data_IF_909654721089
#
_entry.id   IF_909654721089
#
_cell.length_a   1.000
_cell.length_b   1.000
_cell.length_c   1.000
_cell.angle_alpha   90.00
_cell.angle_beta   90.00
_cell.angle_gamma   90.00
#
_symmetry.space_group_name_H-M   'P 1'
#
loop_
_entity.id
_entity.type
_entity.pdbx_description
1 polymer ?
#
# COMPACT_ATOMS: atom_id res chain seq x y z
N UNK A 1 6.61 26.52 14.35
CA UNK A 1 5.77 25.49 13.40
C UNK A 1 4.34 25.84 13.43
N UNK A 2 3.94 26.28 12.22
CA UNK A 2 2.77 26.95 11.78
C UNK A 2 1.82 25.63 11.81
N UNK A 3 2.30 24.29 11.45
CA UNK A 3 1.06 23.26 10.90
C UNK A 3 0.50 24.18 9.87
N UNK A 4 0.64 24.32 8.60
CA UNK A 4 -0.15 24.41 7.46
C UNK A 4 0.52 23.79 6.54
N UNK A 5 -0.30 22.22 6.17
CA UNK A 5 0.02 20.88 5.83
C UNK A 5 -0.74 20.88 4.48
N UNK A 6 -0.45 22.16 3.53
CA UNK A 6 -1.50 22.07 2.28
C UNK A 6 -1.27 20.65 1.73
N UNK A 7 -2.16 20.20 0.83
CA UNK A 7 -2.13 18.67 -0.21
C UNK A 7 -0.62 18.91 -0.98
N UNK A 8 -0.33 20.03 -1.63
CA UNK A 8 1.03 20.05 -2.68
C UNK A 8 2.01 20.02 -1.25
N UNK A 9 2.30 20.43 -0.09
CA UNK A 9 3.16 19.79 0.87
C UNK A 9 3.34 18.41 1.27
N UNK A 10 1.75 18.01 1.91
CA UNK A 10 1.85 16.71 1.63
C UNK A 10 2.52 15.65 0.45
N UNK A 11 1.98 16.05 -0.81
CA UNK A 11 2.46 15.59 -1.68
C UNK A 11 3.83 15.20 -1.86
N UNK A 12 4.48 16.94 -1.63
CA UNK A 12 5.57 16.67 -2.14
C UNK A 12 6.87 16.07 -0.83
N UNK A 13 6.28 16.12 0.01
CA UNK A 13 7.33 15.42 1.55
C UNK A 13 6.79 13.73 1.03
N UNK A 14 5.99 13.36 0.61
CA UNK A 14 5.54 12.06 0.53
C UNK A 14 6.24 11.26 -1.09
N UNK A 15 6.31 12.51 -2.21
CA UNK A 15 6.93 12.05 -3.20
C UNK A 15 8.87 12.17 -3.00
N UNK A 16 8.87 13.15 -2.18
CA UNK A 16 10.52 12.90 -1.83
C UNK A 16 10.98 12.42 -0.86
N UNK A 17 10.08 11.67 -0.25
CA UNK A 17 10.19 11.09 1.11
C UNK A 17 12.01 10.60 1.63
N UNK A 18 12.19 9.88 0.63
CA UNK A 18 13.54 9.48 0.83
C UNK A 18 14.84 10.43 0.74
N UNK A 19 14.97 11.39 0.37
CA UNK A 19 15.57 12.63 0.08
C UNK A 19 15.47 13.79 -0.48
N UNK A 20 16.49 14.88 0.27
CA UNK A 20 16.49 16.41 0.90
C UNK A 20 15.79 16.79 -1.00
N UNK A 21 15.02 17.71 -1.26
CA UNK A 21 14.57 17.55 -2.35
C UNK A 21 15.38 18.98 -2.93
N UNK A 22 16.47 19.58 -1.98
CA UNK A 22 17.13 20.43 -2.30
C UNK A 22 18.24 20.71 -2.47
N UNK A 23 19.25 19.25 -1.87
CA UNK A 23 20.27 18.63 -2.03
C UNK A 23 20.67 17.01 -2.26
N UNK A 24 20.28 16.58 -3.13
CA UNK A 24 19.62 15.25 -2.98
C UNK A 24 20.05 14.05 -2.19
N UNK A 25 20.22 14.88 -0.47
CA UNK A 25 20.69 13.92 1.08
C UNK A 25 19.74 13.04 0.92
N UNK A 26 20.07 11.68 1.23
CA UNK A 26 19.46 10.38 1.37
C UNK A 26 19.24 10.30 3.03
N UNK A 27 18.05 10.60 3.29
CA UNK A 27 17.79 10.48 4.79
C UNK A 27 17.87 9.52 5.29
N UNK A 28 18.34 8.92 6.56
CA UNK A 28 18.51 7.91 7.36
C UNK A 28 17.61 8.03 8.64
N UNK A 29 17.66 6.62 9.16
CA UNK A 29 16.60 6.68 10.05
C UNK A 29 17.32 7.54 11.55
N UNK A 30 16.66 8.14 12.09
CA UNK A 30 17.26 9.09 12.79
C UNK A 30 17.35 10.33 12.77
N UNK A 31 17.09 10.73 11.25
CA UNK A 31 17.17 12.17 10.94
C UNK A 31 16.42 13.36 11.40
N UNK A 32 16.36 14.39 11.15
CA UNK A 32 15.44 15.51 11.12
C UNK A 32 14.73 15.78 9.64
N UNK A 33 13.87 15.48 9.03
CA UNK A 33 13.12 16.08 7.90
C UNK A 33 12.37 17.55 8.44
N UNK A 34 12.27 18.57 7.23
CA UNK A 34 11.71 19.75 7.54
C UNK A 34 10.87 20.08 6.65
N UNK A 35 9.58 20.40 6.61
CA UNK A 35 8.57 20.83 5.75
C UNK A 35 8.33 22.05 6.30
N UNK A 36 8.05 22.85 4.79
CA UNK A 36 7.90 23.99 5.27
C UNK A 36 7.41 24.54 3.54
N UNK A 37 7.36 25.89 3.78
CA UNK A 37 7.64 26.68 2.68
C UNK A 37 9.01 27.91 2.30
N UNK A 38 9.35 27.77 1.39
CA UNK A 38 10.14 28.81 0.84
C UNK A 38 9.79 29.77 0.01
N UNK A 39 10.80 30.67 -0.39
CA UNK A 39 10.23 32.33 -0.29
C UNK A 39 9.23 32.44 -1.37
N UNK A 40 9.02 31.47 -2.35
CA UNK A 40 7.48 31.95 -3.08
C UNK A 40 6.20 31.02 -2.56
N UNK A 41 6.60 30.78 -1.67
CA UNK A 41 5.60 29.78 -1.25
C UNK A 41 5.30 28.21 -1.51
N UNK A 42 6.62 27.96 -2.16
CA UNK A 42 7.00 26.80 -2.76
C UNK A 42 6.59 25.67 -1.59
N UNK A 43 6.41 24.68 -1.66
CA UNK A 43 6.80 23.28 -0.77
C UNK A 43 7.32 22.68 -1.09
N UNK A 44 8.41 22.57 0.40
CA UNK A 44 9.95 22.16 0.52
C UNK A 44 9.90 20.92 1.47
N UNK A 45 10.20 19.99 0.98
CA UNK A 45 10.89 18.44 2.20
C UNK A 45 12.23 18.71 2.20
N UNK A 46 13.23 19.50 3.18
CA UNK A 46 14.15 19.48 3.27
C UNK A 46 15.02 18.64 4.41
N UNK A 47 16.33 18.84 4.50
CA UNK A 47 17.23 17.90 5.35
C UNK A 47 17.92 19.27 6.38
N UNK A 48 18.40 18.76 7.44
CA UNK A 48 18.74 20.01 8.37
C UNK A 48 19.70 21.18 8.02
N UNK A 49 20.70 20.70 7.07
CA UNK A 49 21.33 21.26 6.09
C UNK A 49 21.13 22.38 5.30
N UNK A 50 20.10 21.91 4.72
CA UNK A 50 18.87 22.89 4.03
C UNK A 50 17.85 23.57 4.86
N UNK A 51 17.63 23.40 5.84
CA UNK A 51 16.43 23.79 6.63
C UNK A 51 15.73 25.66 6.70
N UNK A 52 17.39 26.50 6.48
CA UNK A 52 17.76 27.65 6.15
C UNK A 52 16.90 28.04 5.12
N UNK A 53 16.85 26.95 4.31
CA UNK A 53 15.72 27.57 2.73
C UNK A 53 14.50 27.55 2.92
N UNK A 54 13.93 27.15 3.91
CA UNK A 54 12.48 27.19 5.22
C UNK A 54 12.11 28.97 5.18
N UNK A 55 11.04 29.67 4.72
CA UNK A 55 10.94 30.86 5.17
C UNK A 55 9.93 30.14 6.09
N UNK A 56 9.17 29.34 5.98
CA UNK A 56 8.14 29.24 7.03
C UNK A 56 8.74 27.31 7.15
N UNK A 57 8.60 27.20 8.51
CA UNK A 57 8.28 25.78 8.54
C UNK A 57 7.16 24.95 9.12
N UNK A 58 6.68 24.68 8.48
CA UNK A 58 5.44 23.88 8.69
C UNK A 58 5.32 22.21 9.94
N UNK A 59 5.75 21.65 10.05
CA UNK A 59 6.55 21.05 10.38
C UNK A 59 7.64 20.06 10.54
N UNK A 60 8.38 19.79 11.53
CA UNK A 60 9.48 18.60 11.34
C UNK A 60 9.11 17.09 11.78
N UNK A 61 9.82 16.40 11.21
CA UNK A 61 8.92 15.40 11.29
C UNK A 61 10.52 14.14 11.42
N UNK A 62 10.82 13.15 12.84
CA UNK A 62 11.86 12.50 12.69
C UNK A 62 11.39 11.29 11.58
N UNK A 63 12.25 11.41 10.58
CA UNK A 63 12.88 10.50 9.43
C UNK A 63 12.49 8.93 9.94
N UNK A 64 11.69 8.25 9.16
CA UNK A 64 11.46 6.78 9.18
C UNK A 64 11.71 6.23 8.12
N UNK A 65 12.10 5.20 7.73
CA UNK A 65 12.01 4.52 6.32
C UNK A 65 10.81 3.88 6.17
N UNK A 66 10.16 3.81 5.04
CA UNK A 66 9.15 3.19 4.84
C UNK A 66 9.04 1.71 5.08
N UNK A 67 7.10 1.07 5.40
CA UNK A 67 7.71 -0.08 5.55
C UNK A 67 7.37 -1.14 4.34
N UNK A 68 7.55 -0.53 3.11
CA UNK A 68 7.49 -1.22 2.04
C UNK A 68 8.68 -0.82 0.94
N UNK A 69 9.21 -0.96 -0.33
CA UNK A 69 9.60 -0.97 -0.97
C UNK A 69 8.77 -0.16 -2.50
N UNK A 70 9.52 1.19 -2.91
CA UNK A 70 8.65 1.38 -3.85
C UNK A 70 8.94 0.30 -5.62
N UNK A 71 8.31 0.31 -5.89
CA UNK A 71 8.00 -0.54 -7.57
C UNK A 71 9.18 1.03 -8.57
N UNK A 72 9.68 0.74 -9.41
CA UNK A 72 10.12 1.83 -10.10
C UNK A 72 9.64 2.29 -11.27
N UNK A 73 9.17 3.67 -11.62
CA UNK A 73 8.02 4.43 -12.31
C UNK A 73 7.94 3.41 -13.26
N UNK A 74 8.38 2.73 -14.36
CA UNK A 74 8.08 1.62 -15.55
C UNK A 74 7.80 0.67 -15.13
N UNK A 75 7.78 -0.35 -13.58
CA UNK A 75 7.25 -1.16 -13.14
C UNK A 75 5.83 -1.55 -13.83
N UNK A 76 5.92 -2.44 -14.69
CA UNK A 76 4.21 -3.10 -15.37
C UNK A 76 3.65 -3.97 -14.51
N UNK A 77 1.99 -3.56 -14.12
CA UNK A 77 1.52 -4.04 -13.02
C UNK A 77 0.32 -4.60 -14.12
N UNK A 78 -0.16 -5.89 -13.39
CA UNK A 78 -1.43 -6.27 -13.80
C UNK A 78 -2.40 -6.60 -13.48
N UNK A 79 -3.61 -6.48 -13.58
CA UNK A 79 -4.99 -6.97 -12.46
C UNK A 79 -5.41 -8.00 -13.48
N UNK A 80 -5.66 -9.02 -13.41
CA UNK A 80 -6.48 -10.42 -13.68
C UNK A 80 -7.56 -10.09 -13.13
N UNK A 81 -8.78 -10.52 -13.41
CA UNK A 81 -10.58 -9.90 -13.07
C UNK A 81 -11.15 -10.47 -14.22
N UNK A 82 -12.13 -11.13 -13.44
CA UNK A 82 -13.15 -11.57 -13.93
C UNK A 82 -14.18 -10.19 -14.82
N UNK A 83 -14.65 -10.46 -16.30
CA UNK A 83 -15.23 -9.60 -16.81
C UNK A 83 -16.16 -8.13 -16.48
N UNK A 84 -17.23 -9.10 -15.31
CA UNK A 84 -18.06 -8.43 -14.07
C UNK A 84 -17.32 -7.26 -13.30
N UNK A 85 -16.18 -7.13 -12.70
CA UNK A 85 -15.24 -6.72 -12.30
C UNK A 85 -14.44 -5.91 -12.88
N UNK A 86 -14.48 -5.94 -13.96
CA UNK A 86 -13.63 -4.84 -14.90
C UNK A 86 -15.00 -3.93 -15.49
N UNK A 87 -16.00 -4.23 -15.95
CA UNK A 87 -17.55 -3.40 -16.01
C UNK A 87 -17.34 -2.13 -14.49
N UNK A 88 -17.58 -3.23 -13.55
CA UNK A 88 -17.50 -2.61 -12.20
C UNK A 88 -16.73 -1.17 -12.28
N UNK A 89 -15.50 -1.53 -12.52
CA UNK A 89 -14.26 -0.38 -12.87
C UNK A 89 -14.80 0.52 -13.39
N UNK A 90 -14.89 -0.32 -14.85
CA UNK A 90 -15.36 1.18 -15.97
C UNK A 90 -16.62 2.21 -15.64
N UNK A 91 -17.90 1.60 -14.94
CA UNK A 91 -19.02 1.60 -14.99
C UNK A 91 -18.65 2.49 -13.36
N UNK A 92 -17.91 2.51 -12.23
CA UNK A 92 -17.68 3.37 -11.31
C UNK A 92 -16.59 4.36 -11.68
N UNK A 93 -16.04 4.34 -12.74
CA UNK A 93 -14.39 5.05 -13.02
C UNK A 93 -13.80 5.17 -11.55
N UNK A 94 -13.76 3.94 -10.78
CA UNK A 94 -13.21 4.03 -9.40
C UNK A 94 -12.78 2.55 -9.33
N UNK A 95 -11.02 2.59 -8.82
CA UNK A 95 -10.35 1.35 -8.47
C UNK A 95 -11.27 0.67 -7.09
N UNK A 96 -11.00 -0.67 -7.20
CA UNK A 96 -12.07 -1.04 -5.79
C UNK A 96 -11.18 -1.69 -4.95
N UNK A 97 -10.99 -1.16 -3.56
CA UNK A 97 -10.41 -1.75 -2.95
C UNK A 97 -10.89 -2.38 -1.38
N UNK A 98 -10.53 -3.34 -1.39
CA UNK A 98 -10.98 -4.48 -0.54
C UNK A 98 -10.62 -4.01 1.14
N UNK A 99 -11.58 -4.52 1.79
CA UNK A 99 -10.72 -4.66 3.38
C UNK A 99 -10.06 -5.45 4.00
N UNK A 100 -8.92 -5.55 4.47
CA UNK A 100 -8.27 -6.75 4.86
C UNK A 100 -8.75 -7.26 5.68
N UNK A 101 -10.03 -7.18 6.27
CA UNK A 101 -10.93 -7.99 7.06
C UNK A 101 -11.54 -9.20 5.64
N UNK A 102 -11.52 -8.65 4.58
CA UNK A 102 -12.31 -9.50 3.54
C UNK A 102 -10.94 -10.52 3.03
N UNK A 103 -10.14 -10.49 3.46
CA UNK A 103 -9.07 -10.98 2.81
C UNK A 103 -9.15 -12.66 2.78
N UNK A 104 -9.02 -13.81 2.01
CA UNK A 104 -9.17 -15.04 1.75
C UNK A 104 -8.05 -15.25 3.05
N UNK A 105 -7.26 -14.72 2.98
CA UNK A 105 -5.88 -15.65 3.92
C UNK A 105 -5.65 -14.58 5.23
N UNK A 106 -5.83 -15.41 5.87
CA UNK A 106 -6.35 -15.31 7.55
C UNK A 106 -4.70 -14.72 8.33
N UNK A 107 -3.94 -14.32 7.45
CA UNK A 107 -2.14 -14.01 7.78
C UNK A 107 -2.53 -12.18 7.13
N UNK A 108 -3.23 -11.67 6.31
CA UNK A 108 -3.36 -10.42 5.92
C UNK A 108 -3.18 -9.53 7.52
N UNK A 109 -2.21 -8.77 7.55
CA UNK A 109 -2.30 -7.78 8.55
C UNK A 109 -1.32 -9.04 9.81
N UNK A 110 -0.98 -10.24 10.08
CA UNK A 110 -0.76 -10.77 10.96
C UNK A 110 0.85 -10.53 11.24
N UNK A 111 1.15 -10.34 12.56
CA UNK A 111 2.55 -10.52 13.00
C UNK A 111 2.78 -11.33 13.48
N UNK A 112 2.70 -12.06 13.07
CA UNK A 112 3.14 -13.94 13.42
C UNK A 112 2.30 -15.34 13.96
N UNK A 113 2.77 -16.34 13.92
CA UNK A 113 2.34 -17.37 14.12
C UNK A 113 1.39 -17.25 15.51
N UNK A 114 0.44 -17.81 15.42
CA UNK A 114 0.10 -17.88 16.90
C UNK A 114 0.41 -18.70 18.32
N UNK A 115 1.25 -19.96 17.98
CA UNK A 115 1.91 -20.61 18.35
C UNK A 115 3.35 -19.96 19.17
N UNK A 116 4.06 -18.71 18.29
CA UNK A 116 4.79 -17.67 18.82
C UNK A 116 4.26 -16.91 19.65
N UNK A 117 2.78 -16.36 19.78
CA UNK A 117 2.33 -15.56 20.58
C UNK A 117 3.16 -14.96 21.90
N UNK A 118 3.52 -15.90 22.86
CA UNK A 118 3.65 -15.36 23.97
C UNK A 118 4.64 -14.91 24.31
N UNK A 119 6.35 -15.59 23.10
CA UNK A 119 7.40 -14.71 22.54
C UNK A 119 7.40 -13.31 22.26
N UNK A 120 6.31 -13.10 21.30
CA UNK A 120 5.77 -11.68 20.66
C UNK A 120 5.15 -10.40 22.73
N UNK A 121 4.40 -11.40 22.95
CA UNK A 121 3.87 -10.64 23.97
C UNK A 121 5.01 -10.37 25.37
N UNK A 122 5.82 -11.47 25.45
CA UNK A 122 6.99 -11.13 26.54
C UNK A 122 7.87 -9.84 25.98
N UNK A 123 7.88 -9.98 24.61
CA UNK A 123 8.91 -8.86 24.60
C UNK A 123 8.04 -7.57 24.42
N UNK A 124 7.25 -7.36 23.99
CA UNK A 124 6.35 -6.24 24.18
C UNK A 124 5.97 -5.54 25.54
N UNK A 125 5.42 -6.75 26.45
CA UNK A 125 5.54 -6.31 27.58
C UNK A 125 6.46 -5.56 28.13
N UNK A 126 7.97 -6.20 27.82
CA UNK A 126 9.05 -5.97 28.74
C UNK A 126 9.54 -4.51 28.28
N UNK A 127 9.18 -4.52 27.02
CA UNK A 127 9.41 -2.87 26.17
C UNK A 127 8.37 -2.12 26.99
N UNK A 128 6.84 -2.28 27.33
CA UNK A 128 6.08 -0.98 27.91
C UNK A 128 6.43 -1.21 29.07
N UNK A 129 6.87 -2.19 29.75
CA UNK A 129 7.89 -1.69 31.38
C UNK A 129 8.73 -0.73 31.41
N UNK A 130 10.03 -1.17 30.59
CA UNK A 130 10.86 -0.10 30.35
C UNK A 130 9.97 1.09 29.73
N UNK A 131 9.35 1.17 28.84
CA UNK A 131 9.01 2.81 28.28
C UNK A 131 8.22 3.66 29.76
N UNK A 132 7.68 2.72 30.47
CA UNK A 132 6.56 3.32 31.49
C UNK A 132 7.77 3.70 32.52
N UNK A 133 8.77 2.98 33.03
CA UNK A 133 9.56 3.13 33.72
C UNK A 133 10.65 4.54 33.76
N UNK A 134 10.73 4.47 32.34
CA UNK A 134 11.78 5.67 31.54
C UNK A 134 10.97 6.52 31.16
N UNK A 135 10.14 7.57 31.17
CA UNK A 135 9.34 8.66 31.24
C UNK A 135 10.54 9.55 30.77
N UNK A 136 10.21 10.64 29.67
CA UNK A 136 11.37 11.29 29.93
C UNK A 136 11.67 12.33 30.92
N UNK A 137 12.34 13.48 30.77
CA UNK A 137 12.21 13.89 32.29
C UNK A 137 11.37 14.71 32.83
N UNK A 138 10.62 15.20 32.37
CA UNK A 138 9.74 16.46 32.59
C UNK A 138 8.30 15.37 33.24
N UNK A 139 8.38 14.59 33.34
CA UNK A 139 7.51 13.44 33.83
C UNK A 139 7.80 12.39 34.76
N UNK A 140 7.19 13.28 36.34
CA UNK A 140 7.18 12.16 37.46
C UNK A 140 7.32 10.82 37.09
N UNK A 141 8.28 10.03 37.44
CA UNK A 141 7.94 8.76 37.82
C UNK A 141 7.80 8.44 39.69
N UNK A 142 6.50 7.74 39.81
CA UNK A 142 6.19 7.31 41.20
C UNK A 142 4.64 6.04 40.86
N UNK A 143 4.62 5.44 40.08
CA UNK A 143 4.44 4.63 39.85
C UNK A 143 4.90 3.15 40.62
N UNK A 144 4.00 2.28 41.09
CA UNK A 144 4.46 1.21 41.76
C UNK A 144 4.94 0.09 41.12
N UNK A 145 5.49 -0.98 41.08
CA UNK A 145 5.21 -2.36 40.67
C UNK A 145 4.44 -2.91 40.14
N UNK A 146 2.97 -3.06 40.68
CA UNK A 146 1.86 -3.07 40.56
C UNK A 146 1.33 -2.40 39.54
N UNK A 147 1.32 -1.11 39.67
CA UNK A 147 0.81 -0.42 38.46
C UNK A 147 1.63 -0.31 37.12
N UNK A 148 2.87 -0.62 37.12
CA UNK A 148 3.32 -0.80 36.10
C UNK A 148 3.29 -1.81 34.76
N UNK A 149 2.99 -3.20 35.95
CA UNK A 149 2.36 -4.54 35.29
C UNK A 149 1.32 -3.91 34.68
N UNK A 150 -0.09 -3.56 35.94
CA UNK A 150 -1.50 -3.46 34.80
C UNK A 150 -1.10 -2.81 33.64
N UNK A 151 -0.39 -1.18 33.83
CA UNK A 151 -0.23 -0.60 32.40
C UNK A 151 -0.08 -1.16 31.43
N UNK A 152 1.36 -2.14 31.91
CA UNK A 152 2.12 -2.50 30.64
C UNK A 152 1.28 -3.54 30.11
N UNK A 153 0.24 -4.62 30.99
CA UNK A 153 -0.51 -5.78 30.41
C UNK A 153 -1.87 -5.09 29.55
N UNK A 154 -1.97 -3.42 29.60
CA UNK A 154 -3.21 -3.37 29.35
C UNK A 154 -2.80 -2.58 28.52
N UNK A 155 -1.54 -1.92 27.88
CA UNK A 155 -1.10 -1.38 26.49
C UNK A 155 -0.72 -3.06 25.51
N UNK A 156 -0.10 -3.77 26.03
CA UNK A 156 -0.36 -5.12 25.33
C UNK A 156 -1.93 -5.50 24.62
N UNK A 157 -2.63 -5.65 25.77
CA UNK A 157 -4.01 -5.86 25.21
C UNK A 157 -4.72 -4.88 24.35
N UNK A 158 -3.94 -3.63 24.40
CA UNK A 158 -4.70 -2.16 23.50
C UNK A 158 -3.68 -2.70 21.87
N UNK A 159 -2.73 -3.05 21.78
CA UNK A 159 -2.29 -3.57 20.92
C UNK A 159 -2.59 -4.43 19.93
N UNK A 160 -3.50 -5.84 20.57
CA UNK A 160 -4.13 -6.09 19.88
C UNK A 160 -5.52 -6.12 19.35
N UNK A 161 -6.00 -5.10 19.94
CA UNK A 161 -7.44 -4.39 20.00
C UNK A 161 -6.93 -3.54 18.45
N UNK A 162 -6.15 -2.64 18.70
CA UNK A 162 -5.69 -1.90 17.59
C UNK A 162 -5.38 -2.91 16.13
N UNK A 163 -4.72 -3.59 16.49
CA UNK A 163 -4.37 -4.85 15.72
C UNK A 163 -5.73 -5.11 14.36
N UNK A 164 -6.87 -5.22 15.77
CA UNK A 164 -8.00 -6.06 14.75
C UNK A 164 -8.68 -4.68 14.46
N UNK A 165 -9.13 -3.35 14.55
CA UNK A 165 -9.22 -2.67 14.40
C UNK A 165 -8.85 -1.41 13.04
N UNK A 166 -7.59 -1.75 12.48
CA UNK A 166 -6.66 -1.91 11.74
C UNK A 166 -6.95 -2.54 10.53
N UNK A 167 -6.99 -4.01 10.30
CA UNK A 167 -7.60 -5.09 9.44
C UNK A 167 -8.73 -4.64 9.00
N UNK A 168 -10.17 -3.94 9.66
CA UNK A 168 -11.24 -3.41 9.53
C UNK A 168 -11.33 -2.01 8.66
N UNK A 169 -10.27 -0.95 8.99
CA UNK A 169 -10.14 0.40 8.73
C UNK A 169 -8.80 0.59 7.45
N UNK A 170 -8.37 -0.76 7.39
CA UNK A 170 -7.76 -0.73 5.87
C UNK A 170 -7.73 -1.40 4.89
N UNK A 171 -7.85 -0.77 3.45
CA UNK A 171 -8.37 -1.55 2.31
C UNK A 171 -7.63 -1.12 1.39
N UNK A 172 -7.16 -2.11 0.46
CA UNK A 172 -5.88 -3.14 -0.43
C UNK A 172 -7.04 -3.07 -1.35
N UNK A 173 -6.03 -2.28 -2.42
CA UNK A 173 -6.14 -3.31 -3.94
C UNK A 173 -4.96 -3.44 -4.53
N UNK A 174 -4.58 -5.08 -4.71
CA UNK A 174 -3.56 -5.49 -5.31
C UNK A 174 -3.62 -5.74 -6.88
N UNK A 175 -2.33 -5.77 -7.06
CA UNK A 175 -1.52 -6.10 -8.22
C UNK A 175 -0.51 -6.42 -8.27
N UNK A 176 -0.30 -7.53 -9.38
CA UNK A 176 0.78 -8.30 -10.13
C UNK A 176 1.99 -8.10 -10.66
N UNK A 177 2.95 -7.49 -9.96
CA UNK A 177 4.70 -7.38 -10.76
C UNK A 177 5.13 -8.18 -11.66
N UNK A 178 4.83 -7.99 -13.48
CA UNK A 178 5.74 -8.61 -14.12
C UNK A 178 5.62 -8.18 -15.22
N UNK A 179 6.83 -8.33 -16.21
CA UNK A 179 6.88 -8.27 -17.61
C UNK A 179 6.12 -8.89 -18.70
N UNK A 180 5.41 -10.21 -18.24
CA UNK A 180 5.22 -10.85 -19.03
C UNK A 180 3.67 -11.28 -17.97
N UNK A 181 2.58 -11.74 -18.88
CA UNK A 181 1.43 -12.45 -18.48
C UNK A 181 1.63 -13.99 -17.71
N UNK A 182 0.78 -13.85 -16.65
CA UNK A 182 1.30 -15.44 -15.68
C UNK A 182 0.04 -16.03 -15.64
N UNK A 183 -0.25 -17.21 -16.71
CA UNK A 183 -0.86 -18.53 -16.59
C UNK A 183 -1.33 -18.95 -14.96
N UNK A 184 -0.75 -18.70 -14.10
CA UNK A 184 -1.18 -18.64 -13.10
C UNK A 184 -2.15 -17.97 -12.11
N UNK A 185 -1.58 -16.96 -12.84
CA UNK A 185 -2.65 -15.69 -12.34
C UNK A 185 -3.98 -15.34 -12.98
N UNK A 186 -3.95 -15.74 -14.07
CA UNK A 186 -5.07 -16.32 -14.99
C UNK A 186 -6.49 -17.01 -14.20
N UNK A 187 -5.64 -18.13 -13.91
CA UNK A 187 -6.33 -19.02 -12.92
C UNK A 187 -7.23 -18.63 -11.26
N UNK A 188 -5.73 -17.76 -10.98
CA UNK A 188 -5.96 -17.50 -9.40
C UNK A 188 -7.10 -16.25 -9.24
N UNK A 189 -7.23 -15.57 -10.09
CA UNK A 189 -8.02 -14.77 -9.92
C UNK A 189 -9.38 -13.80 -10.93
N UNK A 190 -9.69 -15.52 -11.83
CA UNK A 190 -10.86 -15.82 -12.45
C UNK A 190 -11.36 -16.95 -12.58
N UNK A 191 -12.98 -16.43 -12.17
CA UNK A 191 -13.84 -17.86 -11.42
C UNK A 191 -14.43 -17.99 -12.85
N UNK A 192 -13.79 -17.25 -14.57
CA UNK A 192 -14.35 -18.21 -15.70
C UNK A 192 -13.59 -17.52 -16.79
N UNK A 193 -12.22 -18.59 -16.70
CA UNK A 193 -11.11 -17.94 -17.74
C UNK A 193 -11.67 -17.32 -19.10
N UNK A 194 -12.95 -18.08 -19.45
CA UNK A 194 -13.24 -17.70 -20.92
C UNK A 194 -14.10 -16.32 -21.22
N UNK A 195 -14.11 -16.32 -20.42
CA UNK A 195 -14.34 -14.47 -20.15
C UNK A 195 -13.71 -13.74 -19.21
N UNK A 196 -12.70 -13.68 -18.95
CA UNK A 196 -11.54 -13.13 -17.68
C UNK A 196 -10.94 -12.17 -18.66
N UNK A 197 -10.28 -10.97 -18.76
CA UNK A 197 -9.96 -10.17 -18.55
C UNK A 197 -8.79 -10.02 -17.67
N UNK A 198 -7.24 -9.10 -18.52
CA UNK A 198 -6.24 -8.62 -17.39
C UNK A 198 -6.24 -7.01 -17.74
N UNK A 199 -6.04 -6.08 -17.07
CA UNK A 199 -5.54 -4.77 -16.87
C UNK A 199 -4.06 -4.80 -17.01
N UNK A 200 -3.60 -4.23 -17.47
CA UNK A 200 -2.23 -3.88 -17.59
C UNK A 200 -1.82 -2.29 -17.46
N UNK A 201 -0.89 -2.00 -16.58
CA UNK A 201 -0.23 -0.49 -16.65
C UNK A 201 0.83 -0.51 -15.93
N UNK A 202 1.63 0.57 -15.40
CA UNK A 202 2.68 0.87 -14.90
C UNK A 202 2.13 1.57 -13.63
N UNK A 203 3.45 1.25 -12.52
CA UNK A 203 3.19 2.07 -11.41
C UNK A 203 2.87 3.21 -11.30
N UNK A 204 3.83 4.12 -12.09
CA UNK A 204 3.60 5.49 -11.99
C UNK A 204 1.96 5.87 -12.54
N UNK A 205 1.77 5.49 -13.55
CA UNK A 205 0.14 5.53 -13.99
C UNK A 205 -0.89 5.02 -13.42
N UNK A 206 -0.80 4.19 -12.10
CA UNK A 206 -1.71 3.72 -11.14
C UNK A 206 -1.57 4.60 -10.18
N UNK A 207 -0.49 5.68 -9.73
CA UNK A 207 -0.13 6.69 -8.78
C UNK A 207 -0.91 7.89 -9.24
N UNK A 208 -0.67 8.55 -10.45
CA UNK A 208 -1.32 9.36 -11.28
C UNK A 208 -2.78 9.06 -11.59
N UNK A 209 -3.14 8.22 -11.94
CA UNK A 209 -4.68 7.54 -12.03
C UNK A 209 -5.28 8.18 -10.43
N UNK A 210 -4.74 7.80 -9.36
CA UNK A 210 -5.32 7.82 -8.57
C UNK A 210 -4.93 9.26 -7.65
N UNK A 211 -5.04 10.23 -9.09
CA UNK A 211 -4.50 11.88 -8.26
C UNK A 211 -3.27 12.32 -7.41
N UNK A 212 -2.09 11.24 -7.25
CA UNK A 212 -1.27 11.90 -6.70
C UNK A 212 -1.55 11.62 -5.13
N UNK A 213 -2.78 11.20 -4.81
CA UNK A 213 -3.20 11.30 -3.53
C UNK A 213 -2.14 10.42 -2.35
N UNK A 214 -1.68 11.95 -1.28
CA UNK A 214 -0.48 10.90 -0.53
C UNK A 214 -1.05 10.39 0.58
N UNK A 215 -2.59 10.10 0.67
CA UNK A 215 -3.20 9.32 2.01
C UNK A 215 -3.09 7.52 0.97
N UNK A 216 -2.67 7.37 -0.20
CA UNK A 216 -2.64 6.02 -0.93
C UNK A 216 -1.32 5.64 -0.95
N UNK A 217 -0.59 4.56 -0.24
CA UNK A 217 0.55 4.55 -0.30
C UNK A 217 0.34 3.03 -1.14
N UNK A 218 1.22 3.29 -1.93
CA UNK A 218 1.50 1.99 -3.37
C UNK A 218 2.95 1.50 -3.22
N UNK A 219 3.00 -0.25 -2.96
CA UNK A 219 4.35 -0.67 -2.87
C UNK A 219 4.36 -2.32 -2.76
N UNK A 220 5.45 -2.59 -3.21
CA UNK A 220 5.78 -4.10 -2.95
C UNK A 220 5.70 -4.73 -1.53
N UNK A 221 5.04 -6.40 -1.88
CA UNK A 221 4.69 -6.89 -0.58
C UNK A 221 6.30 -7.55 -0.37
N UNK A 222 6.88 -7.71 1.10
CA UNK A 222 7.91 -8.06 1.18
C UNK A 222 7.37 -9.78 1.98
N UNK A 223 7.79 -10.84 1.34
CA UNK A 223 7.39 -12.13 1.41
C UNK A 223 7.99 -12.59 2.81
N UNK A 224 7.85 -13.30 4.12
CA UNK A 224 8.51 -13.56 5.09
C UNK A 224 8.34 -15.13 5.48
N UNK A 225 9.26 -15.15 6.33
CA UNK A 225 8.85 -16.86 6.87
C UNK A 225 8.86 -16.29 8.21
N UNK A 226 7.16 -16.89 8.63
CA UNK A 226 6.65 -15.95 9.78
C UNK A 226 6.84 -17.15 11.13
N UNK A 227 7.62 -18.36 10.61
CA UNK A 227 7.82 -18.99 11.88
C UNK A 227 9.25 -18.79 12.10
N UNK A 228 9.74 -18.02 11.45
CA UNK A 228 11.43 -17.40 11.50
C UNK A 228 11.37 -15.84 12.38
N UNK A 229 9.93 -15.11 12.06
CA UNK A 229 10.39 -13.44 12.28
C UNK A 229 8.93 -13.06 12.27
N UNK A 230 9.20 -12.15 12.66
CA UNK A 230 7.64 -11.14 13.16
C UNK A 230 7.62 -10.04 12.11
N UNK A 231 6.37 -10.32 11.49
CA UNK A 231 5.75 -8.66 10.77
C UNK A 231 5.86 -7.55 12.20
N UNK A 232 6.24 -6.45 11.90
CA UNK A 232 6.08 -5.26 12.84
C UNK A 232 5.21 -4.30 12.88
N UNK A 233 4.47 -3.57 13.44
CA UNK A 233 3.07 -2.88 13.68
C UNK A 233 2.93 -2.48 12.67
N UNK A 234 3.83 -1.61 11.81
CA UNK A 234 3.58 -1.10 11.03
C UNK A 234 3.60 -1.31 9.75
N UNK A 235 4.60 -2.58 9.29
CA UNK A 235 4.73 -2.76 8.07
C UNK A 235 3.46 -4.29 7.58
N UNK A 236 2.69 -4.74 8.94
CA UNK A 236 2.49 -5.86 8.25
C UNK A 236 1.67 -6.56 7.15
N UNK A 237 0.81 -5.12 7.39
CA UNK A 237 -0.26 -5.06 5.53
C UNK A 237 0.62 -5.16 4.44
N UNK A 238 2.20 -5.02 4.73
CA UNK A 238 3.22 -5.20 3.58
C UNK A 238 4.00 -6.71 3.73
N UNK A 239 3.66 -7.29 4.63
CA UNK A 239 4.31 -8.71 4.33
C UNK A 239 3.03 -10.27 4.26
N UNK A 240 4.03 -10.75 4.09
CA UNK A 240 3.00 -12.16 3.27
C UNK A 240 3.99 -13.30 3.41
N UNK A 241 3.45 -14.41 3.92
CA UNK A 241 3.81 -15.77 3.83
C UNK A 241 4.86 -15.83 2.52
N UNK A 242 5.97 -16.27 2.70
CA UNK A 242 6.61 -16.93 1.60
C UNK A 242 5.86 -18.01 0.95
N UNK A 243 4.88 -18.89 0.63
CA UNK A 243 4.26 -19.39 0.07
C UNK A 243 3.43 -18.39 -0.66
N UNK A 244 3.27 -17.55 -0.71
CA UNK A 244 2.88 -16.73 -2.08
C UNK A 244 4.08 -15.79 -2.75
N UNK A 245 5.14 -15.45 -3.04
CA UNK A 245 5.97 -15.01 -3.36
C UNK A 245 6.04 -14.79 -4.58
N UNK A 246 5.22 -16.07 -5.35
CA UNK A 246 5.28 -16.57 -6.56
C UNK A 246 4.06 -15.25 -7.47
N UNK A 247 2.78 -14.52 -6.13
CA UNK A 247 2.14 -13.52 -6.78
C UNK A 247 2.89 -12.17 -6.81
N UNK A 248 4.13 -12.12 -6.26
CA UNK A 248 4.65 -10.19 -7.03
C UNK A 248 3.82 -9.64 -6.57
N UNK A 249 3.06 -9.28 -5.51
CA UNK A 249 2.57 -8.40 -5.23
C UNK A 249 2.88 -6.95 -4.95
N UNK A 250 2.11 -6.09 -5.63
CA UNK A 250 2.16 -4.54 -5.54
C UNK A 250 0.81 -4.02 -4.52
N UNK A 251 0.51 -3.19 -3.43
CA UNK A 251 -0.48 -2.96 -3.08
C UNK A 251 -0.96 -1.39 -3.39
N UNK A 252 -1.97 -1.06 -3.33
CA UNK A 252 -2.36 0.31 -3.09
C UNK A 252 -3.24 -0.04 -1.63
N UNK A 253 -2.86 1.27 -0.79
CA UNK A 253 -3.38 0.86 0.78
C UNK A 253 -3.93 1.79 0.92
N UNK A 254 -4.95 2.16 1.34
CA UNK A 254 -5.38 3.30 2.38
C UNK A 254 -6.06 2.67 3.75
N UNK A 255 -6.24 4.05 4.30
CA UNK A 255 -6.38 3.82 6.02
C UNK A 255 -7.80 4.69 6.14
N UNK A 256 -9.18 4.13 6.49
CA UNK A 256 -10.09 4.91 6.59
C UNK A 256 -10.43 4.49 7.49
N UNK A 257 -10.45 5.09 8.76
CA UNK A 257 -11.18 4.75 10.57
C UNK A 257 -12.83 4.49 10.34
N UNK A 258 -12.93 5.42 9.09
CA UNK A 258 -14.54 5.75 9.54
C UNK A 258 -15.62 4.87 8.33
N UNK A 259 -14.68 4.23 7.60
CA UNK A 259 -15.35 3.57 6.73
C UNK A 259 -16.28 1.84 7.43
N UNK A 260 -17.28 1.90 7.70
CA UNK A 260 -17.78 0.26 8.05
C UNK A 260 -17.79 -0.30 6.99
N UNK A 261 -17.61 -0.09 5.33
CA UNK A 261 -18.29 -1.60 4.49
C UNK A 261 -16.72 -2.38 4.38
N UNK A 262 -16.66 -2.80 3.99
CA UNK A 262 -16.29 -3.92 3.51
C UNK A 262 -15.40 -4.01 2.06
N UNK A 263 -15.26 -3.06 1.43
CA UNK A 263 -14.44 -1.94 0.38
C UNK A 263 -14.86 -0.67 -0.16
N UNK A 264 -14.37 -0.20 -0.66
CA UNK A 264 -13.87 0.70 -1.08
C UNK A 264 -13.59 1.18 -2.48
N UNK A 265 -14.82 2.07 -2.88
CA UNK A 265 -14.49 2.27 -4.37
C UNK A 265 -13.85 3.75 -4.36
N UNK A 266 -12.52 4.07 -5.19
CA UNK A 266 -11.78 5.22 -5.06
C UNK A 266 -11.75 5.66 -6.49
N UNK A 267 -12.15 6.83 -6.84
CA UNK A 267 -12.24 7.86 -8.20
C UNK A 267 -10.32 7.45 -8.95
N UNK A 268 -10.67 7.10 -10.06
CA UNK A 268 -9.55 6.98 -10.61
C UNK A 268 -9.80 7.59 -12.24
N UNK A 269 -8.59 8.21 -12.43
CA UNK A 269 -8.88 8.29 -14.05
C UNK A 269 -8.06 7.03 -15.16
N UNK A 270 -9.43 6.46 -15.69
CA UNK A 270 -9.40 5.57 -16.26
C UNK A 270 -8.06 5.18 -17.55
N UNK A 271 -8.13 6.89 -18.29
CA UNK A 271 -7.15 6.53 -18.83
C UNK A 271 -5.64 6.83 -19.09
N UNK A 272 -5.60 7.62 -17.63
CA UNK A 272 -4.44 7.31 -17.16
C UNK A 272 -3.84 5.32 -16.22
N UNK A 273 -5.16 5.46 -15.79
CA UNK A 273 -4.82 3.47 -15.16
C UNK A 273 -4.76 2.78 -16.27
N UNK A 274 -5.49 2.46 -17.35
CA UNK A 274 -6.00 1.23 -18.31
C UNK A 274 -4.80 1.54 -19.61
N UNK A 275 -3.86 1.10 -19.36
CA UNK A 275 -3.01 1.23 -20.36
C UNK A 275 -3.08 -0.10 -21.75
N UNK A 276 -3.61 -1.02 -21.28
CA UNK A 276 -3.45 -2.11 -22.46
C UNK A 276 -4.86 -3.37 -21.71
N UNK A 277 -6.07 -3.55 -22.14
CA UNK A 277 -6.66 -4.72 -21.54
C UNK A 277 -6.44 -5.71 -22.31
N UNK A 278 -6.10 -7.17 -21.70
CA UNK A 278 -5.87 -8.74 -21.94
C UNK A 278 -7.07 -9.17 -22.49
N UNK A 279 -7.61 -10.05 -22.88
CA UNK A 279 -8.50 -10.96 -22.85
C UNK A 279 -7.61 -12.63 -23.22
N UNK A 280 -7.99 -13.23 -21.82
CA UNK A 280 -7.49 -14.49 -21.68
C UNK A 280 -7.23 -15.34 -23.07
N UNK A 281 -6.81 -16.63 -22.98
CA UNK A 281 -6.10 -17.43 -23.61
C UNK A 281 -6.46 -18.27 -24.01
N UNK A 282 -8.02 -18.46 -23.24
CA UNK A 282 -9.16 -19.22 -23.29
C UNK A 282 -10.40 -18.55 -23.68
N UNK A 283 -10.48 -16.98 -24.04
CA UNK A 283 -11.26 -16.63 -24.83
C UNK A 283 -11.48 -16.64 -26.39
N UNK A 284 -12.79 -16.66 -26.38
CA UNK A 284 -13.79 -16.35 -27.75
C UNK A 284 -12.68 -15.44 -28.41
N UNK A 285 -13.01 -15.25 -29.89
CA UNK A 285 -12.86 -14.19 -30.70
C UNK A 285 -14.16 -12.82 -30.45
N UNK A 286 -15.04 -13.40 -30.19
CA UNK A 286 -16.54 -12.07 -29.71
C UNK A 286 -16.35 -11.35 -28.90
N UNK A 287 -15.43 -12.47 -27.49
CA UNK A 287 -14.99 -12.05 -26.81
C UNK A 287 -14.38 -10.68 -26.74
N UNK A 288 -13.35 -10.62 -27.44
CA UNK A 288 -12.53 -9.20 -27.37
C UNK A 288 -13.42 -8.19 -28.37
N UNK A 289 -13.93 -8.39 -29.36
CA UNK A 289 -15.29 -7.54 -29.67
C UNK A 289 -15.76 -6.66 -28.96
N UNK A 290 -16.58 -8.11 -27.55
CA UNK A 290 -17.21 -6.97 -26.77
C UNK A 290 -16.78 -6.47 -25.83
N UNK A 291 -15.47 -6.40 -25.12
CA UNK A 291 -14.61 -5.86 -24.33
C UNK A 291 -14.37 -4.66 -24.79
N UNK A 292 -13.49 -4.19 -26.75
CA UNK A 292 -13.76 -3.36 -27.21
C UNK A 292 -14.84 -2.52 -27.35
N UNK A 293 -16.24 -2.79 -27.33
CA UNK A 293 -17.25 -2.35 -27.33
C UNK A 293 -17.67 -2.05 -26.51
N UNK A 294 -17.61 -2.45 -24.87
CA UNK A 294 -17.90 -1.94 -23.59
C UNK A 294 -16.68 -0.89 -22.99
N UNK A 295 -15.55 -1.11 -23.78
CA UNK A 295 -14.97 0.08 -23.70
C UNK A 295 -14.82 1.82 -24.37
N UNK A 296 -15.69 1.73 -25.57
CA UNK A 296 -15.88 2.56 -26.23
C UNK A 296 -17.50 2.99 -25.46
N UNK A 297 -18.16 2.37 -25.30
CA UNK A 297 -18.95 2.71 -24.15
C UNK A 297 -19.16 3.63 -23.21
N UNK A 298 -17.86 3.03 -22.42
CA UNK A 298 -17.51 3.75 -21.39
C UNK A 298 -16.57 4.75 -21.53
N UNK A 299 -16.18 5.15 -22.76
CA UNK A 299 -15.15 5.68 -22.97
C UNK A 299 -13.68 5.78 -23.07
N UNK A 300 -13.57 4.44 -22.56
CA UNK A 300 -11.70 4.33 -22.16
C UNK A 300 -11.44 3.65 -23.77
N UNK A 301 -10.16 4.29 -24.30
CA UNK A 301 -9.70 4.14 -25.52
C UNK A 301 -8.12 3.90 -25.33
N UNK A 302 -8.50 2.13 -25.37
CA UNK A 302 -7.05 1.40 -25.12
C UNK A 302 -7.30 -0.09 -25.99
N UNK A 303 -6.35 -0.35 -26.42
CA UNK A 303 -6.04 -1.50 -27.09
C UNK A 303 -6.55 -2.48 -26.34
N UNK A 304 -7.68 -4.10 -27.02
CA UNK A 304 -7.21 -4.68 -26.43
C UNK A 304 -6.69 -5.92 -27.16
N UNK A 305 -6.38 -6.51 -26.53
CA UNK A 305 -5.01 -7.24 -27.24
C UNK A 305 -5.38 -8.84 -26.82
N UNK A 306 -5.22 -10.12 -27.61
CA UNK A 306 -5.51 -11.34 -27.08
C UNK A 306 -3.98 -11.95 -26.00
N UNK A 307 -4.27 -12.85 -25.51
CA UNK A 307 -3.04 -13.10 -24.24
C UNK A 307 -1.89 -13.70 -25.78
N UNK A 308 -0.63 -13.44 -24.95
CA UNK A 308 0.65 -13.54 -25.68
C UNK A 308 0.87 -15.56 -25.56
N UNK A 309 -0.11 -15.87 -25.00
CA UNK A 309 -0.08 -17.33 -24.23
C UNK A 309 -0.42 -18.54 -25.26
N UNK A 310 -1.26 -17.29 -26.33
CA UNK A 310 -2.05 -18.25 -27.03
C UNK A 310 -1.16 -18.72 -28.12
N UNK A 311 0.01 -17.93 -27.99
CA UNK A 311 1.12 -18.35 -29.37
C UNK A 311 1.46 -19.71 -29.79
N UNK A 312 1.30 -20.37 -30.71
CA UNK A 312 1.57 -21.72 -31.98
C UNK A 312 3.07 -21.69 -31.63
N UNK A 313 3.39 -22.69 -30.88
CA UNK A 313 4.73 -23.36 -30.67
C UNK A 313 4.78 -23.81 -32.14
N UNK A 314 6.48 -24.03 -32.09
CA UNK A 314 7.41 -24.42 -33.51
C UNK A 314 7.67 -25.76 -32.60
N UNK A 315 7.60 -27.13 -32.93
CA UNK A 315 7.97 -28.42 -32.50
C UNK A 315 9.34 -29.01 -33.70
#
# INVERSE_FOLDING_TARGET
MTKRLSLELRRMAFESHDACVSCGYAFNKGDTSHLGYGNDDEPLYVCDKCAKLLKETAIRHYFMPRPYILPVPNSKLWRYMDFTKYVSLLASRGLYFTSADSFEDNYEGAKGLKNHKEKWDSHFLEFFRSAIKNPPPEYKHGLSEVEVENQASKLLADLELVGMANKQSTFISCWHESEHESEAMWRLYSSFLANAVAVRTTYESLYQSLGRDPSIYIGRVQYIDLKKSYASVNDAFWRKRKSFEHEREVRAVVHDLDCKEQGKVLTCDLDQLIEEVFVSPKAPAWFAELVTDVNKKYGVQVAVSTSELIEEPFF
#
